data_IF_483652552699
#
_entry.id   IF_483652552699
#
_cell.length_a   1.000
_cell.length_b   1.000
_cell.length_c   1.000
_cell.angle_alpha   90.00
_cell.angle_beta   90.00
_cell.angle_gamma   90.00
#
_symmetry.space_group_name_H-M   'P 1'
#
loop_
_entity.id
_entity.type
_entity.pdbx_description
1 polymer ?
#
# COMPACT_ATOMS: atom_id res chain seq x y z
N UNK A 1 -15.78 4.48 -12.83
CA UNK A 1 -15.52 5.11 -11.60
C UNK A 1 -14.52 4.59 -10.57
N UNK A 2 -13.60 4.15 -10.64
CA UNK A 2 -12.64 3.75 -9.32
C UNK A 2 -12.75 4.42 -8.02
N UNK A 3 -13.18 3.42 -7.07
CA UNK A 3 -13.42 4.29 -5.60
C UNK A 3 -12.58 4.63 -4.98
N UNK A 4 -12.59 5.71 -4.65
CA UNK A 4 -11.70 6.88 -3.76
C UNK A 4 -10.72 5.96 -3.05
N UNK A 5 -9.49 5.73 -2.85
CA UNK A 5 -8.43 5.13 -2.00
C UNK A 5 -8.97 5.70 -0.52
N UNK A 6 -9.10 4.64 0.58
CA UNK A 6 -9.26 5.05 2.02
C UNK A 6 -8.27 4.81 2.53
N UNK A 7 -7.47 6.31 2.85
CA UNK A 7 -5.93 6.07 2.96
C UNK A 7 -6.04 5.90 4.96
N UNK A 8 -5.52 5.43 5.55
CA UNK A 8 -5.41 5.93 7.25
C UNK A 8 -5.02 6.82 8.08
N UNK A 9 -4.05 7.34 6.66
CA UNK A 9 -3.24 8.30 7.07
C UNK A 9 -2.62 9.27 6.44
N UNK A 10 -1.73 9.91 6.45
CA UNK A 10 -1.63 11.20 5.03
C UNK A 10 -0.24 10.83 5.03
N UNK A 11 0.88 9.87 6.23
CA UNK A 11 1.68 9.22 5.52
C UNK A 11 1.89 8.13 4.39
N UNK A 12 0.29 7.18 4.45
CA UNK A 12 0.08 6.44 3.58
C UNK A 12 -0.12 7.01 2.12
N UNK A 13 -1.03 8.36 2.36
CA UNK A 13 -1.16 9.13 0.87
C UNK A 13 0.11 9.16 0.37
N UNK A 14 0.87 9.73 0.50
CA UNK A 14 2.23 10.05 0.19
C UNK A 14 3.32 9.21 0.24
N UNK A 15 3.45 8.04 0.67
CA UNK A 15 3.67 6.95 0.36
C UNK A 15 3.10 6.61 -1.30
N UNK A 16 1.85 6.29 -1.30
CA UNK A 16 1.44 5.55 -2.55
C UNK A 16 1.63 6.70 -3.75
N UNK A 17 1.51 8.04 -3.29
CA UNK A 17 1.73 8.75 -4.64
C UNK A 17 3.40 8.88 -5.11
N UNK A 18 4.04 8.66 -3.91
CA UNK A 18 5.39 8.44 -3.99
C UNK A 18 6.17 7.10 -4.63
N UNK A 19 5.32 6.04 -4.44
CA UNK A 19 5.68 4.70 -4.80
C UNK A 19 5.28 4.87 -6.54
N UNK A 20 4.00 5.43 -7.33
CA UNK A 20 3.58 5.72 -8.05
C UNK A 20 4.24 6.36 -9.35
N UNK A 21 4.90 7.33 -8.62
CA UNK A 21 5.98 8.15 -9.54
C UNK A 21 7.28 7.46 -9.99
N UNK A 22 7.88 6.62 -8.61
CA UNK A 22 8.60 5.20 -8.99
C UNK A 22 8.34 4.19 -9.61
N UNK A 23 7.18 4.07 -9.54
CA UNK A 23 6.51 2.68 -10.98
C UNK A 23 6.81 3.71 -12.03
N UNK A 24 6.21 4.83 -12.26
CA UNK A 24 6.23 5.51 -13.67
C UNK A 24 7.63 5.12 -14.18
N UNK A 25 8.35 5.97 -13.20
CA UNK A 25 10.23 6.22 -13.49
C UNK A 25 10.86 4.61 -13.67
N UNK A 26 10.52 3.57 -13.29
CA UNK A 26 10.83 2.07 -13.23
C UNK A 26 10.65 1.98 -14.88
N UNK A 27 9.28 2.24 -15.33
CA UNK A 27 8.72 1.64 -16.46
C UNK A 27 9.34 2.44 -17.62
N UNK A 28 9.92 3.40 -17.07
CA UNK A 28 10.87 4.19 -18.25
C UNK A 28 9.76 5.37 -18.51
N UNK A 29 8.60 5.76 -17.65
CA UNK A 29 7.88 7.11 -18.42
C UNK A 29 6.34 6.36 -18.36
N UNK A 30 5.35 7.55 -18.59
CA UNK A 30 3.86 6.85 -18.34
C UNK A 30 3.40 5.99 -19.80
N UNK A 31 3.86 6.65 -20.81
CA UNK A 31 3.64 6.37 -21.99
C UNK A 31 4.07 4.75 -22.47
N UNK A 32 5.46 4.44 -21.74
CA UNK A 32 5.64 2.89 -21.32
C UNK A 32 4.72 2.18 -20.68
N UNK A 33 4.26 2.59 -19.69
CA UNK A 33 3.69 1.92 -18.34
C UNK A 33 2.51 2.04 -19.49
N UNK A 34 1.71 2.92 -19.92
CA UNK A 34 0.40 2.56 -20.51
C UNK A 34 0.27 1.92 -22.05
N UNK A 35 1.23 1.72 -22.27
CA UNK A 35 1.32 0.59 -23.26
C UNK A 35 1.29 -0.93 -22.82
N UNK A 36 2.64 -1.07 -21.57
CA UNK A 36 2.49 -2.76 -20.73
C UNK A 36 0.94 -2.96 -20.34
N UNK A 37 0.30 -2.09 -19.98
CA UNK A 37 -1.15 -1.60 -19.73
C UNK A 37 -2.42 -2.05 -20.76
N UNK A 38 -1.88 -2.08 -22.01
CA UNK A 38 -2.75 -2.11 -23.34
C UNK A 38 -3.90 -0.62 -22.31
N UNK A 39 -3.50 0.36 -21.88
CA UNK A 39 -4.24 1.76 -21.80
C UNK A 39 -3.65 2.72 -22.50
N UNK A 40 -4.48 3.79 -22.84
CA UNK A 40 -3.71 5.38 -23.31
C UNK A 40 -3.06 5.76 -22.27
N UNK A 41 -2.16 6.49 -22.74
CA UNK A 41 -1.61 7.28 -22.07
C UNK A 41 -2.10 8.04 -21.17
N UNK A 42 -3.10 8.90 -21.99
CA UNK A 42 -4.12 10.14 -21.15
C UNK A 42 -4.66 9.51 -20.26
N UNK A 43 -5.08 8.30 -19.82
CA UNK A 43 -5.52 7.49 -18.61
C UNK A 43 -4.57 7.22 -17.21
N UNK A 44 -3.13 7.12 -17.66
CA UNK A 44 -2.08 7.00 -16.71
C UNK A 44 -1.95 8.07 -16.24
N UNK A 45 -1.66 8.88 -17.33
CA UNK A 45 -2.07 10.37 -16.59
C UNK A 45 -2.19 11.00 -16.22
N UNK A 46 -3.53 10.71 -15.55
CA UNK A 46 -4.72 11.01 -14.85
C UNK A 46 -4.64 10.62 -13.76
N UNK A 47 -3.83 9.44 -13.52
CA UNK A 47 -4.13 8.86 -11.94
C UNK A 47 -3.27 9.69 -11.24
N UNK A 48 -4.06 10.10 -10.25
CA UNK A 48 -3.92 10.43 -9.06
C UNK A 48 -2.99 9.58 -8.06
N UNK A 49 -3.75 8.33 -8.13
CA UNK A 49 -3.36 6.98 -7.65
C UNK A 49 -3.62 5.99 -8.49
N UNK A 50 -2.87 5.13 -7.98
CA UNK A 50 -2.71 3.74 -8.63
C UNK A 50 -4.81 2.90 -8.44
N UNK A 51 -4.91 2.64 -9.90
CA UNK A 51 -6.78 2.35 -9.23
C UNK A 51 -6.48 0.82 -9.08
N UNK A 52 -7.68 0.08 -8.36
CA UNK A 52 -7.67 -1.28 -7.85
C UNK A 52 -6.96 -2.45 -8.86
N UNK A 53 -7.96 -2.40 -9.97
CA UNK A 53 -7.37 -3.40 -10.91
C UNK A 53 -6.57 -3.49 -11.75
N UNK A 54 -5.71 -1.86 -11.66
CA UNK A 54 -4.30 -2.60 -12.60
C UNK A 54 -3.15 -2.65 -11.43
N UNK A 55 -2.98 -2.70 -10.25
CA UNK A 55 -2.37 -2.51 -9.25
C UNK A 55 -1.31 -3.73 -9.85
N UNK A 56 -1.97 -4.91 -9.52
CA UNK A 56 -1.24 -6.23 -9.79
C UNK A 56 -0.47 -6.17 -11.47
N UNK A 57 -1.03 -5.24 -12.33
CA UNK A 57 -0.21 -5.40 -13.94
C UNK A 57 1.17 -4.51 -13.64
N UNK A 58 0.65 -3.24 -13.12
CA UNK A 58 1.60 -2.08 -12.69
C UNK A 58 2.98 -2.85 -11.69
N UNK A 59 2.48 -3.97 -10.59
CA UNK A 59 3.66 -4.19 -9.52
C UNK A 59 4.10 -5.04 -10.99
N UNK A 60 3.74 -6.30 -11.59
CA UNK A 60 4.55 -7.08 -12.38
C UNK A 60 5.41 -6.01 -13.38
N UNK A 61 4.93 -5.38 -13.75
CA UNK A 61 5.98 -4.46 -14.75
C UNK A 61 6.72 -3.68 -14.55
N UNK A 62 6.86 -3.30 -13.12
CA UNK A 62 7.25 -2.44 -12.58
C UNK A 62 8.58 -2.39 -11.36
N UNK A 63 8.34 -3.80 -10.63
CA UNK A 63 8.59 -4.65 -9.68
C UNK A 63 8.24 -3.46 -8.05
N UNK A 64 7.80 -2.45 -8.63
CA UNK A 64 6.79 -1.88 -7.08
C UNK A 64 5.85 -2.66 -6.17
N UNK A 65 6.11 -3.17 -5.31
CA UNK A 65 5.04 -4.11 -3.96
C UNK A 65 4.09 -3.17 -3.99
N UNK A 66 2.79 -3.89 -4.21
CA UNK A 66 1.52 -3.85 -3.99
C UNK A 66 1.22 -2.95 -3.16
N UNK A 67 2.03 -3.31 -2.35
CA UNK A 67 1.55 -2.38 -0.59
C UNK A 67 1.86 -0.73 -0.75
N UNK A 68 3.11 -0.71 -1.21
CA UNK A 68 3.25 0.70 -1.23
C UNK A 68 2.48 1.30 -2.21
N UNK A 69 1.79 0.94 -3.87
CA UNK A 69 1.16 1.41 -4.48
C UNK A 69 -0.34 1.47 -3.56
N UNK A 70 -0.84 0.35 -3.15
CA UNK A 70 -2.10 0.71 -2.26
C UNK A 70 -2.39 0.22 -0.87
N UNK A 71 -1.47 0.83 0.19
CA UNK A 71 -1.21 0.90 1.19
C UNK A 71 -3.07 0.43 2.45
N UNK A 72 -3.78 0.88 1.54
CA UNK A 72 -5.48 0.79 1.74
C UNK A 72 -5.96 -1.00 1.53
N UNK A 73 -5.13 -1.39 0.55
CA UNK A 73 -5.97 -2.76 0.47
C UNK A 73 -4.89 -3.80 0.92
N UNK A 74 -3.68 -3.46 1.19
CA UNK A 74 -3.11 -4.13 2.15
C UNK A 74 -2.69 -3.66 3.25
N UNK A 75 -3.61 -4.24 4.48
CA UNK A 75 -3.44 -4.02 5.84
C UNK A 75 -1.79 -4.78 6.12
N UNK A 76 -0.78 -3.57 6.38
CA UNK A 76 0.70 -3.40 6.55
C UNK A 76 0.67 -4.94 7.08
N UNK A 77 1.10 -5.94 6.24
CA UNK A 77 1.37 -7.31 6.93
C UNK A 77 2.71 -7.09 7.85
N UNK A 78 2.32 -7.22 9.01
CA UNK A 78 3.48 -7.65 10.47
C UNK A 78 4.77 -8.53 9.54
N UNK A 79 5.41 -8.19 9.61
CA UNK A 79 6.77 -9.65 9.32
C UNK A 79 6.37 -10.45 10.17
N UNK A 80 6.39 -11.57 10.11
CA UNK A 80 6.22 -12.69 10.80
C UNK A 80 6.66 -12.72 12.53
N UNK A 81 8.12 -12.10 12.24
CA UNK A 81 8.50 -11.45 13.60
C UNK A 81 8.00 -10.35 14.00
N UNK A 82 7.71 -9.67 13.54
CA UNK A 82 6.77 -8.59 13.93
C UNK A 82 5.53 -8.95 14.92
N UNK A 83 4.82 -9.74 13.82
CA UNK A 83 3.42 -10.37 14.25
C UNK A 83 3.48 -11.11 15.67
N UNK A 84 4.66 -11.75 16.15
CA UNK A 84 5.14 -12.50 17.07
C UNK A 84 5.35 -11.99 18.16
N UNK A 85 6.40 -10.34 17.69
CA UNK A 85 6.62 -9.99 18.81
C UNK A 85 5.66 -8.75 19.18
N UNK A 86 4.91 -8.56 18.62
CA UNK A 86 3.30 -8.16 18.57
C UNK A 86 2.53 -9.04 19.58
N UNK A 87 2.18 -10.43 19.59
CA UNK A 87 1.54 -11.01 20.19
C UNK A 87 2.49 -11.27 21.46
N UNK A 88 3.70 -11.89 21.47
CA UNK A 88 4.22 -12.00 22.95
C UNK A 88 4.32 -10.43 24.07
N UNK A 89 4.16 -9.56 22.56
CA UNK A 89 3.80 -8.42 23.63
C UNK A 89 2.58 -7.86 24.71
N UNK A 90 2.03 -8.36 23.66
CA UNK A 90 0.32 -8.79 24.09
C UNK A 90 0.19 -9.68 25.38
N UNK A 91 0.42 -10.86 25.40
CA UNK A 91 0.06 -11.68 26.32
C UNK A 91 1.11 -11.02 27.38
N UNK A 92 2.38 -10.79 27.56
CA UNK A 92 3.28 -10.22 28.40
C UNK A 92 2.54 -8.97 28.88
N UNK A 93 1.98 -8.08 28.72
CA UNK A 93 0.97 -7.12 29.05
C UNK A 93 -0.43 -7.37 30.01
N UNK A 94 -0.78 -8.56 29.06
CA UNK A 94 -2.38 -9.15 29.71
C UNK A 94 -2.05 -10.20 30.70
N UNK A 95 -0.66 -10.07 31.14
CA UNK A 95 -0.26 -11.06 32.49
C UNK A 95 0.05 -10.00 33.07
N UNK A 96 0.30 -8.77 33.24
CA UNK A 96 0.42 -7.98 34.41
C UNK A 96 -0.22 -7.03 35.11
N UNK A 97 -1.43 -6.84 33.82
CA UNK A 97 -2.42 -5.55 33.72
C UNK A 97 -3.58 -6.16 34.14
N UNK A 98 -3.86 -7.41 33.64
CA UNK A 98 -5.37 -8.37 33.26
C UNK A 98 -6.18 -7.40 32.12
N UNK A 99 -5.03 -6.03 31.53
CA UNK A 99 -6.22 -6.07 30.04
C UNK A 99 -6.08 -6.47 29.12
N UNK A 100 -6.30 -5.86 27.91
CA UNK A 100 -5.70 -6.50 26.64
C UNK A 100 -4.87 -4.83 26.48
N UNK A 101 -3.99 -5.34 25.18
CA UNK A 101 -3.50 -3.67 25.10
C UNK A 101 -4.55 -2.89 23.94
N UNK A 102 -5.45 -3.70 23.20
CA UNK A 102 -6.38 -3.03 22.33
C UNK A 102 -7.08 -1.60 23.23
N UNK A 103 -7.19 -2.22 24.83
CA UNK A 103 -8.34 -1.15 25.53
C UNK A 103 -7.66 0.05 26.17
N UNK A 104 -6.32 0.29 26.18
CA UNK A 104 -5.97 1.49 26.57
C UNK A 104 -5.45 2.22 25.15
N UNK A 105 -5.22 1.90 23.89
CA UNK A 105 -5.17 3.07 22.96
C UNK A 105 -6.68 4.22 22.93
N UNK A 106 -6.36 5.34 23.79
CA UNK A 106 -7.18 6.36 23.69
C UNK A 106 -6.55 7.26 22.86
#
# INVERSE_FOLDING_TARGET
MAARPRFSSTAQMMRAAAALRRAVAAAGGAARLAQQLSLHATTVNGWTFCPAGHVDTVAVATGVSRNDLRPDLSPRALTAEQAVAAHLAAGGHFARTGRCLSMEVR
#
